data_IF_811057689108
#
_entry.id   IF_811057689108
#
_cell.length_a   1.000
_cell.length_b   1.000
_cell.length_c   1.000
_cell.angle_alpha   90.00
_cell.angle_beta   90.00
_cell.angle_gamma   90.00
#
_symmetry.space_group_name_H-M   'P 1'
#
loop_
_entity.id
_entity.type
_entity.pdbx_description
1 polymer ?
#
# COMPACT_ATOMS: atom_id res chain seq x y z
N UNK A 1 5.63 5.50 15.78
CA UNK A 1 5.14 5.63 14.45
C UNK A 1 6.17 6.33 13.23
N UNK A 2 6.31 5.70 12.06
CA UNK A 2 7.92 6.32 11.09
C UNK A 2 7.15 7.27 11.01
N UNK A 3 7.84 8.30 10.26
CA UNK A 3 7.78 9.37 9.49
C UNK A 3 8.32 8.61 8.36
N UNK A 4 7.24 9.26 7.36
CA UNK A 4 7.80 9.17 5.43
C UNK A 4 8.27 10.77 5.71
N UNK A 5 9.65 10.10 4.81
CA UNK A 5 10.37 10.69 4.12
C UNK A 5 9.77 11.85 2.83
N UNK A 6 10.61 12.67 2.26
CA UNK A 6 9.78 13.11 1.53
C UNK A 6 10.20 12.08 0.15
N UNK A 7 11.50 11.60 -0.39
CA UNK A 7 11.00 10.83 -1.27
C UNK A 7 10.08 9.42 -0.66
N UNK A 8 10.11 8.92 0.23
CA UNK A 8 8.71 8.12 0.12
C UNK A 8 7.67 8.67 -0.16
N UNK A 9 7.29 10.08 0.15
CA UNK A 9 5.97 10.67 -0.47
C UNK A 9 5.81 10.72 -1.69
N UNK A 10 7.16 11.22 -2.24
CA UNK A 10 6.91 11.21 -3.83
C UNK A 10 7.07 10.58 -5.07
N UNK A 11 7.76 9.28 -4.10
CA UNK A 11 7.72 7.67 -5.23
C UNK A 11 5.98 7.81 -5.06
N UNK A 12 4.95 7.20 -3.87
CA UNK A 12 3.90 7.07 -3.70
C UNK A 12 3.01 7.59 -4.25
N UNK A 13 3.02 9.06 -4.54
CA UNK A 13 2.51 9.79 -6.12
C UNK A 13 2.85 9.44 -6.72
N UNK A 14 3.85 9.27 -7.56
CA UNK A 14 4.81 9.37 -9.34
C UNK A 14 4.22 7.31 -9.39
N UNK A 15 4.31 6.66 -8.78
CA UNK A 15 4.15 5.39 -9.26
C UNK A 15 3.10 4.00 -8.72
N UNK A 16 2.68 3.16 -9.73
CA UNK A 16 1.47 2.44 -9.33
C UNK A 16 1.67 1.72 -8.20
N UNK A 17 1.24 1.91 -6.94
CA UNK A 17 1.22 1.73 -5.68
C UNK A 17 0.32 -0.23 -5.56
N UNK A 18 1.23 -1.04 -4.96
CA UNK A 18 0.58 -2.33 -4.82
C UNK A 18 0.19 -2.67 -3.39
N UNK A 19 -0.87 -3.03 -2.74
CA UNK A 19 -1.40 -3.66 -1.78
C UNK A 19 -1.01 -5.27 -1.35
N UNK A 20 -0.50 -5.41 -0.24
CA UNK A 20 -0.72 -6.94 0.08
C UNK A 20 -1.09 -6.93 1.05
N UNK A 21 -2.15 -8.08 1.48
CA UNK A 21 -2.79 -8.36 2.58
C UNK A 21 -3.10 -9.97 2.44
N UNK A 22 -3.41 -10.70 3.69
CA UNK A 22 -4.10 -11.81 3.93
C UNK A 22 -5.04 -12.44 4.39
N UNK A 23 -5.40 -13.19 4.41
CA UNK A 23 -6.87 -13.65 4.36
C UNK A 23 -6.53 -14.56 5.93
N UNK A 24 -8.28 -14.87 6.70
CA UNK A 24 -8.14 -15.40 7.67
C UNK A 24 -7.05 -16.77 8.06
N UNK A 25 -6.82 -17.21 6.99
CA UNK A 25 -5.88 -18.41 7.02
C UNK A 25 -4.15 -18.31 6.60
N UNK A 26 -4.09 -16.80 6.40
CA UNK A 26 -2.88 -16.55 6.48
C UNK A 26 -2.66 -16.78 4.71
N UNK A 27 -3.01 -16.45 3.82
CA UNK A 27 -2.79 -16.70 2.65
C UNK A 27 -2.62 -15.19 1.84
N UNK A 28 -1.62 -15.02 1.18
CA UNK A 28 -1.42 -13.58 0.50
C UNK A 28 -2.13 -13.44 -0.61
N UNK A 29 -2.56 -12.50 -0.74
CA UNK A 29 -3.22 -11.89 -1.90
C UNK A 29 -2.19 -10.34 -1.84
N UNK A 30 -2.14 -9.96 -3.62
CA UNK A 30 -1.54 -8.73 -3.77
C UNK A 30 -2.54 -7.99 -4.98
N UNK A 31 -2.61 -7.12 -4.95
CA UNK A 31 -3.48 -6.05 -5.42
C UNK A 31 -2.48 -4.92 -6.09
N UNK A 32 -2.88 -4.23 -7.41
CA UNK A 32 -2.36 -2.85 -7.57
C UNK A 32 -3.34 -1.48 -6.67
N UNK A 33 -3.42 -0.61 -6.22
CA UNK A 33 -3.94 0.32 -6.21
C UNK A 33 -3.25 1.93 -6.58
N UNK A 34 -4.23 2.09 -7.68
CA UNK A 34 -3.43 3.54 -8.56
C UNK A 34 -4.18 4.60 -8.03
N UNK A 35 -5.27 4.93 -7.01
CA UNK A 35 -5.78 5.65 -6.20
C UNK A 35 -4.95 5.80 -4.61
N UNK A 36 -3.91 4.95 -4.24
CA UNK A 36 -2.61 5.02 -3.17
C UNK A 36 -2.40 6.34 -3.02
N UNK A 37 -2.32 7.00 -2.39
CA UNK A 37 -1.67 8.59 -1.79
C UNK A 37 -1.51 8.89 -0.32
N UNK A 38 -0.41 9.49 -0.23
CA UNK A 38 -0.27 10.17 0.93
C UNK A 38 -1.46 10.91 1.74
N UNK A 39 -1.58 10.71 2.68
CA UNK A 39 -3.17 11.08 3.99
C UNK A 39 -2.28 12.30 4.36
N UNK A 40 -1.29 11.70 5.43
CA UNK A 40 -0.26 12.84 6.37
C UNK A 40 1.07 12.13 6.26
N UNK A 41 1.52 12.83 7.39
CA UNK A 41 3.23 12.02 7.70
C UNK A 41 3.57 10.86 8.30
N UNK A 42 2.14 9.98 8.58
CA UNK A 42 2.56 8.79 8.83
C UNK A 42 1.43 7.74 8.63
N UNK A 43 0.40 8.31 7.46
CA UNK A 43 -0.62 7.44 6.72
C UNK A 43 -0.64 7.06 5.62
N UNK A 44 -1.32 6.27 5.00
CA UNK A 44 -1.80 6.31 3.48
C UNK A 44 -2.89 6.00 3.23
N UNK A 45 -3.40 6.41 2.25
CA UNK A 45 -5.06 6.41 2.13
C UNK A 45 -5.16 5.93 0.50
N UNK A 46 -6.19 4.92 0.11
CA UNK A 46 -6.60 4.61 -1.10
C UNK A 46 -8.12 4.73 -1.19
N UNK A 47 -8.63 4.90 -2.31
CA UNK A 47 -10.10 4.22 -2.39
C UNK A 47 -10.47 2.80 -2.41
N UNK A 48 -11.04 2.12 -1.79
CA UNK A 48 -11.76 0.84 -1.96
C UNK A 48 -12.90 0.98 -2.90
N UNK A 49 -13.05 0.84 -4.10
CA UNK A 49 -13.78 0.73 -4.76
C UNK A 49 -14.85 -0.39 -5.26
N UNK A 50 -14.07 -1.91 -5.04
CA UNK A 50 -14.46 -2.52 -5.51
C UNK A 50 -15.26 -3.39 -4.33
N UNK A 51 -14.51 -3.34 -3.09
CA UNK A 51 -15.33 -4.01 -1.84
C UNK A 51 -14.88 -5.52 -1.49
N UNK A 52 -13.94 -5.83 -2.79
CA UNK A 52 -13.67 -7.89 -2.81
C UNK A 52 -12.68 -8.24 -1.76
N UNK A 53 -11.50 -8.66 -2.36
CA UNK A 53 -10.62 -9.51 -1.59
C UNK A 53 -9.95 -8.51 -0.59
N UNK A 54 -9.10 -7.76 -1.37
CA UNK A 54 -8.70 -6.57 0.13
C UNK A 54 -9.46 -5.64 1.06
N UNK A 55 -10.78 -5.67 0.68
CA UNK A 55 -11.34 -5.26 1.56
C UNK A 55 -11.47 -5.76 2.84
N UNK A 56 -12.30 -7.09 2.52
CA UNK A 56 -12.25 -8.27 3.38
C UNK A 56 -11.45 -8.70 4.32
N UNK A 57 -9.99 -9.03 3.49
CA UNK A 57 -9.07 -9.39 4.03
C UNK A 57 -8.48 -8.25 5.20
N UNK A 58 -8.47 -6.47 5.03
CA UNK A 58 -8.52 -5.65 5.81
C UNK A 58 -9.46 -5.37 7.14
N UNK A 59 -10.88 -6.24 7.20
CA UNK A 59 -12.05 -6.28 7.57
C UNK A 59 -11.26 -7.09 9.08
N UNK A 60 -10.76 -8.16 8.52
CA UNK A 60 -10.25 -9.19 9.36
C UNK A 60 -8.97 -8.99 9.77
N UNK A 61 -8.32 -8.95 9.23
CA UNK A 61 -6.70 -9.67 9.76
C UNK A 61 -5.87 -8.02 10.43
N UNK A 62 -6.51 -6.96 10.27
CA UNK A 62 -6.34 -5.46 10.19
C UNK A 62 -4.31 -5.11 9.77
N UNK A 63 -4.48 -6.02 8.97
CA UNK A 63 -2.51 -6.17 8.39
C UNK A 63 -2.56 -5.78 6.89
N UNK A 64 -1.29 -5.33 6.75
CA UNK A 64 -1.53 -4.50 5.10
C UNK A 64 0.10 -4.54 4.89
N UNK A 65 0.67 -4.49 3.96
CA UNK A 65 1.93 -4.03 3.68
C UNK A 65 1.44 -3.17 2.26
N UNK A 66 2.21 -2.19 1.88
CA UNK A 66 2.18 -1.48 0.47
C UNK A 66 3.87 -1.34 0.11
N UNK A 67 4.04 -2.11 -1.26
CA UNK A 67 5.02 -1.49 -1.95
C UNK A 67 5.13 -0.90 -3.00
N UNK A 68 5.76 0.18 -3.71
CA UNK A 68 5.92 1.14 -4.47
C UNK A 68 7.39 0.80 -4.88
N UNK A 69 7.74 1.01 -6.55
CA UNK A 69 9.50 1.05 -7.60
C UNK A 69 9.39 2.08 -7.93
N UNK A 70 10.08 2.83 -8.67
CA UNK A 70 10.52 3.12 -9.54
C UNK A 70 11.39 2.55 -10.19
N UNK A 71 11.08 1.55 -11.27
CA UNK A 71 11.99 0.59 -12.02
C UNK A 71 13.36 1.33 -12.56
N UNK A 72 12.80 2.31 -13.02
CA UNK A 72 14.04 3.28 -14.40
C UNK A 72 14.98 3.42 -13.00
N UNK A 73 14.56 3.81 -11.74
CA UNK A 73 15.77 4.21 -11.21
C UNK A 73 16.02 3.55 -9.89
N UNK A 74 15.79 2.33 -10.00
CA UNK A 74 16.33 0.68 -9.27
C UNK A 74 15.77 0.98 -7.51
N UNK A 75 14.64 1.90 -7.41
CA UNK A 75 14.55 2.03 -6.22
C UNK A 75 13.29 2.09 -5.55
N UNK A 76 12.88 1.54 -4.51
CA UNK A 76 11.60 1.30 -3.60
C UNK A 76 11.72 0.90 -2.65
N UNK A 77 10.49 1.58 -2.17
CA UNK A 77 10.27 1.37 -0.65
C UNK A 77 8.80 0.49 -0.36
N UNK A 78 8.78 -0.28 0.77
CA UNK A 78 8.26 -0.58 1.42
C UNK A 78 7.36 -0.25 2.95
N UNK A 79 6.16 -0.87 3.32
CA UNK A 79 5.61 0.23 4.38
C UNK A 79 4.56 -0.82 5.32
N UNK A 80 5.19 -1.35 6.15
CA UNK A 80 4.24 -2.41 7.29
C UNK A 80 4.02 -1.92 8.96
#
# INVERSE_FOLDING_TARGET
MATLTQDMKDMIGAQLNYLATADENGNPQVGPKGTMRVFDDHHLIYNEETGKQAWHNLQYSKKAAVATVDYKALKGFRFE
#
